data_IF_853749723653
#
_entry.id   IF_853749723653
#
_cell.length_a   1.000
_cell.length_b   1.000
_cell.length_c   1.000
_cell.angle_alpha   90.00
_cell.angle_beta   90.00
_cell.angle_gamma   90.00
#
_symmetry.space_group_name_H-M   'P 1'
#
loop_
_entity.id
_entity.type
_entity.pdbx_description
1 polymer ?
#
# COMPACT_ATOMS: atom_id res chain seq x y z
N UNK A 1 27.32 -38.89 -2.28
CA UNK A 1 26.01 -38.72 -2.77
C UNK A 1 25.38 -37.98 -1.24
N UNK A 2 25.45 -37.91 -0.44
CA UNK A 2 24.80 -37.42 1.15
C UNK A 2 24.49 -35.88 0.86
N UNK A 3 25.83 -35.86 1.01
CA UNK A 3 26.45 -34.32 0.61
C UNK A 3 25.69 -32.94 -0.38
N UNK A 4 25.58 -33.76 -1.67
CA UNK A 4 24.25 -33.45 -2.78
C UNK A 4 22.98 -32.80 -2.71
N UNK A 5 22.68 -34.14 -1.67
CA UNK A 5 21.06 -34.16 -1.43
C UNK A 5 20.76 -33.13 -0.35
N UNK A 6 21.83 -32.50 0.79
CA UNK A 6 21.95 -31.65 1.63
C UNK A 6 21.84 -30.15 0.60
N UNK A 7 22.65 -29.99 0.21
CA UNK A 7 22.60 -28.88 -0.98
C UNK A 7 21.71 -28.63 -2.17
N UNK A 8 20.57 -29.35 -2.36
CA UNK A 8 19.47 -29.38 -3.01
C UNK A 8 18.39 -28.90 -2.45
N UNK A 9 18.12 -29.69 -0.94
CA UNK A 9 17.03 -29.24 -0.30
C UNK A 9 17.45 -27.80 0.39
N UNK A 10 19.12 -27.14 0.55
CA UNK A 10 19.10 -25.93 1.36
C UNK A 10 18.89 -25.34 -0.44
N UNK A 11 18.78 -25.37 -1.28
CA UNK A 11 18.33 -24.67 -2.30
C UNK A 11 17.16 -24.20 -2.38
N UNK A 12 16.16 -25.16 -2.28
CA UNK A 12 14.78 -25.85 -1.94
C UNK A 12 13.79 -24.89 -1.24
N UNK A 13 14.71 -24.40 -0.19
CA UNK A 13 13.97 -23.72 1.02
C UNK A 13 14.18 -22.21 0.70
N UNK A 14 14.80 -21.86 -0.19
CA UNK A 14 14.97 -20.38 -0.35
C UNK A 14 13.66 -19.65 -1.48
N UNK A 15 13.64 -20.75 -2.35
CA UNK A 15 12.77 -20.04 -3.45
C UNK A 15 11.18 -19.70 -3.02
N UNK A 16 10.80 -20.17 -1.00
CA UNK A 16 9.84 -19.70 -0.55
C UNK A 16 9.88 -18.16 -0.26
N UNK A 17 10.83 -17.59 -0.16
CA UNK A 17 10.88 -16.42 1.07
C UNK A 17 10.29 -14.99 0.87
N UNK A 18 9.47 -14.81 -0.74
CA UNK A 18 8.92 -13.72 -1.49
C UNK A 18 7.76 -13.34 -0.69
N UNK A 19 8.01 -11.88 -0.20
CA UNK A 19 6.75 -11.37 1.02
C UNK A 19 5.24 -11.73 0.16
N UNK A 20 4.74 -12.55 0.78
CA UNK A 20 3.53 -13.47 -0.08
C UNK A 20 2.82 -12.09 0.18
N UNK A 21 2.38 -10.90 0.69
CA UNK A 21 1.44 -9.98 0.43
C UNK A 21 2.11 -8.57 0.56
N UNK A 22 1.77 -7.73 -0.38
CA UNK A 22 2.25 -6.21 -0.40
C UNK A 22 0.83 -5.02 0.27
N UNK A 23 1.37 -3.63 0.32
CA UNK A 23 0.22 -2.69 1.07
C UNK A 23 0.08 -2.30 -0.78
N UNK A 24 -1.56 -1.88 -0.76
CA UNK A 24 -1.78 -1.07 -2.24
C UNK A 24 -2.61 0.25 -1.81
N UNK A 25 -1.85 1.56 -2.56
CA UNK A 25 -2.64 2.56 -1.94
C UNK A 25 -3.35 3.12 -2.98
N UNK A 26 -4.56 3.75 -3.24
CA UNK A 26 -5.56 3.65 -4.11
C UNK A 26 -5.87 5.53 -3.73
N UNK A 27 -5.86 6.65 -4.79
CA UNK A 27 -6.21 7.77 -4.25
C UNK A 27 -7.64 7.81 -5.44
N UNK A 28 -8.73 8.76 -4.97
CA UNK A 28 -9.91 8.72 -5.70
C UNK A 28 -9.98 10.59 -6.18
N UNK A 29 -11.17 11.11 -6.97
CA UNK A 29 -11.74 11.62 -7.25
C UNK A 29 -13.45 11.77 -6.26
N UNK A 30 -13.28 12.46 -5.05
CA UNK A 30 -14.55 12.27 -4.37
C UNK A 30 -15.34 13.85 -4.19
N UNK A 31 -16.50 13.92 -4.09
CA UNK A 31 -17.31 15.31 -4.29
C UNK A 31 -17.80 15.93 -2.99
N UNK A 32 -17.61 14.87 -2.05
CA UNK A 32 -18.05 15.14 -0.56
C UNK A 32 -16.63 14.69 0.28
N UNK A 33 -16.21 15.70 1.31
CA UNK A 33 -15.20 15.27 2.53
C UNK A 33 -15.48 14.06 3.39
N UNK A 34 -16.91 13.68 3.46
CA UNK A 34 -16.99 12.65 4.41
C UNK A 34 -17.15 11.57 3.11
N UNK A 35 -16.87 11.34 2.12
CA UNK A 35 -16.28 9.98 1.71
C UNK A 35 -15.34 9.68 1.80
N UNK A 36 -14.65 8.65 1.62
CA UNK A 36 -13.24 7.51 1.91
C UNK A 36 -12.83 8.05 0.59
N UNK A 37 -11.48 8.89 0.90
CA UNK A 37 -10.88 9.53 -0.08
C UNK A 37 -9.77 8.76 -1.06
N UNK A 38 -8.57 8.73 0.55
CA UNK A 38 -7.37 7.24 -0.09
C UNK A 38 -7.90 6.27 0.70
N UNK A 39 -7.51 5.12 0.27
CA UNK A 39 -7.22 3.94 0.32
C UNK A 39 -6.36 3.20 0.83
N UNK A 40 -6.05 2.05 1.66
CA UNK A 40 -5.01 1.20 1.68
C UNK A 40 -5.88 -0.41 1.55
N UNK A 41 -4.96 -1.16 1.13
CA UNK A 41 -5.06 -2.71 0.84
C UNK A 41 -4.29 -3.15 1.41
N UNK A 42 -4.69 -4.53 1.48
CA UNK A 42 -3.81 -5.68 1.46
C UNK A 42 -3.98 -6.74 -0.04
N UNK A 43 -2.70 -6.68 -0.89
CA UNK A 43 -2.46 -7.10 -1.71
C UNK A 43 -2.23 -8.84 -1.75
N UNK A 44 -2.97 -9.79 -1.80
CA UNK A 44 -2.34 -10.94 -1.56
C UNK A 44 -1.49 -11.74 -3.48
N UNK A 45 -0.35 -11.57 -2.80
CA UNK A 45 0.46 -11.77 -4.30
C UNK A 45 0.02 -12.84 -5.16
N UNK A 46 -0.56 -13.95 -4.38
CA UNK A 46 -0.30 -15.40 -4.47
C UNK A 46 -1.66 -15.55 -5.70
N UNK A 47 -2.84 -14.67 -5.19
CA UNK A 47 -4.66 -15.47 -5.21
C UNK A 47 -4.97 -13.90 -5.91
N UNK A 48 -3.81 -12.84 -5.86
CA UNK A 48 -4.58 -11.32 -7.01
C UNK A 48 -5.67 -10.59 -5.53
N UNK A 49 -6.09 -11.11 -4.19
CA UNK A 49 -7.00 -10.65 -3.30
C UNK A 49 -6.89 -9.18 -2.38
N UNK A 50 -7.87 -8.37 -3.27
CA UNK A 50 -7.57 -7.51 -2.10
C UNK A 50 -7.98 -7.45 -0.53
N UNK A 51 -7.25 -7.42 0.21
CA UNK A 51 -8.34 -6.77 1.58
C UNK A 51 -8.24 -6.06 2.06
N UNK A 52 -9.40 -4.70 2.07
CA UNK A 52 -9.49 -3.69 3.04
C UNK A 52 -8.65 -3.32 4.33
N UNK A 53 -7.51 -2.61 4.23
CA UNK A 53 -7.12 -2.58 5.69
C UNK A 53 -7.90 -1.23 6.37
N UNK A 54 -7.89 0.39 5.76
CA UNK A 54 -8.13 1.56 6.45
C UNK A 54 -8.48 2.47 5.35
N UNK A 55 -8.98 3.47 5.57
CA UNK A 55 -8.84 4.69 4.80
C UNK A 55 -9.16 5.97 5.15
N UNK A 56 -8.19 7.07 4.15
CA UNK A 56 -8.49 8.15 4.80
C UNK A 56 -9.92 8.98 4.62
N UNK A 57 -10.79 10.07 5.17
CA UNK A 57 -11.61 10.60 5.04
C UNK A 57 -11.40 12.08 5.57
N UNK A 58 -12.41 12.69 5.26
CA UNK A 58 -12.28 14.34 5.29
C UNK A 58 -11.45 15.26 4.03
N UNK A 59 -11.05 14.55 3.22
CA UNK A 59 -10.08 14.97 2.18
C UNK A 59 -10.94 14.95 0.87
N UNK A 60 -10.62 16.07 0.25
CA UNK A 60 -11.20 15.92 -1.20
C UNK A 60 -10.06 15.68 -2.47
N UNK A 61 -10.85 14.90 -3.53
CA UNK A 61 -9.51 14.83 -4.70
C UNK A 61 -8.33 14.02 -4.19
N UNK A 62 -7.82 13.32 -3.79
CA UNK A 62 -6.37 12.76 -3.51
C UNK A 62 -6.40 12.14 -5.08
N UNK A 63 -5.70 13.11 -5.81
CA UNK A 63 -6.07 12.22 -7.66
C UNK A 63 -4.87 11.78 -7.47
N UNK A 64 -4.03 11.59 -7.06
CA UNK A 64 -2.54 11.13 -7.59
C UNK A 64 -1.57 11.47 -5.85
N UNK A 65 -0.59 10.10 -5.09
CA UNK A 65 0.00 9.83 -4.48
C UNK A 65 1.20 9.00 -4.51
N UNK A 66 2.37 8.90 -3.74
CA UNK A 66 3.64 8.61 -3.74
C UNK A 66 3.74 8.33 -2.22
N UNK A 67 4.81 7.40 -2.49
CA UNK A 67 5.41 7.02 -0.92
C UNK A 67 6.80 7.48 -0.86
N UNK A 68 6.89 7.51 0.65
CA UNK A 68 8.49 8.23 1.04
C UNK A 68 8.89 6.27 0.60
N UNK A 69 10.66 6.57 0.09
CA UNK A 69 11.59 5.62 0.11
C UNK A 69 11.77 4.57 1.34
N UNK A 70 11.25 5.05 2.29
CA UNK A 70 11.40 3.85 3.57
C UNK A 70 9.63 3.07 3.62
N UNK A 71 8.49 4.00 2.54
CA UNK A 71 7.32 3.53 2.74
C UNK A 71 6.39 3.98 3.97
N UNK A 72 6.99 4.36 4.83
CA UNK A 72 6.41 5.54 6.19
C UNK A 72 5.76 6.42 5.99
N UNK A 73 5.81 7.53 5.01
CA UNK A 73 4.74 8.37 4.68
C UNK A 73 4.10 8.44 2.94
N UNK A 74 2.83 8.58 2.77
CA UNK A 74 1.94 8.95 1.74
C UNK A 74 1.81 10.18 1.51
N UNK A 75 2.00 10.74 0.52
CA UNK A 75 2.35 11.92 -0.17
C UNK A 75 1.09 11.94 -1.32
N UNK A 76 0.21 12.66 -0.90
CA UNK A 76 -1.04 12.80 -2.04
C UNK A 76 -1.34 14.59 -2.24
N UNK A 77 -1.53 14.75 -3.49
CA UNK A 77 -2.52 15.53 -4.23
C UNK A 77 -3.77 15.84 -3.95
N UNK A 78 -4.14 16.69 -2.71
CA UNK A 78 -5.25 16.52 -2.17
C UNK A 78 -6.32 18.23 -2.75
N UNK A 79 -7.33 18.02 -3.00
CA UNK A 79 -8.31 19.31 -3.15
C UNK A 79 -7.69 19.58 -4.77
N UNK A 80 -7.64 18.54 -5.66
CA UNK A 80 -7.70 18.45 -6.79
C UNK A 80 -8.62 18.94 -7.54
N UNK A 81 -8.03 19.58 -8.70
CA UNK A 81 -8.90 20.23 -9.62
C UNK A 81 -10.27 20.63 -8.89
N UNK A 82 -10.18 21.29 -7.16
CA UNK A 82 -10.87 22.57 -6.57
C UNK A 82 -10.01 23.90 -7.05
N UNK A 83 -10.70 24.68 -7.76
CA UNK A 83 -10.43 26.22 -7.70
C UNK A 83 -9.56 26.68 -6.55
N UNK A 84 -8.45 27.11 -6.75
CA UNK A 84 -7.69 27.67 -5.44
C UNK A 84 -7.08 27.08 -3.97
N UNK A 85 -7.51 26.04 -4.77
CA UNK A 85 -7.60 25.16 -3.09
C UNK A 85 -6.75 23.68 -3.05
N UNK A 86 -6.11 23.25 -4.64
CA UNK A 86 -5.27 22.17 -4.84
C UNK A 86 -4.31 22.53 -3.43
N UNK A 87 -3.46 21.04 -2.99
CA UNK A 87 -2.90 21.27 -1.72
C UNK A 87 -2.01 19.74 -1.97
N UNK A 88 -0.70 20.20 -1.31
CA UNK A 88 0.10 18.60 -1.18
C UNK A 88 -0.21 17.95 0.53
N UNK A 89 -0.87 16.93 0.93
CA UNK A 89 -0.94 16.73 1.93
C UNK A 89 -0.29 15.17 2.43
N UNK A 90 0.39 15.27 3.70
CA UNK A 90 1.26 14.09 4.26
C UNK A 90 0.65 13.22 5.23
N UNK A 91 0.89 11.88 4.95
CA UNK A 91 0.22 10.99 5.81
C UNK A 91 0.97 9.72 6.78
N UNK A 92 1.52 9.41 7.78
CA UNK A 92 2.07 8.84 8.45
C UNK A 92 1.41 7.31 7.87
N UNK A 93 1.91 6.26 7.71
CA UNK A 93 1.60 4.67 7.58
C UNK A 93 2.05 4.00 8.38
N UNK A 94 1.96 3.27 9.10
CA UNK A 94 1.97 2.81 10.31
C UNK A 94 1.56 1.08 9.91
N UNK A 95 2.18 0.35 9.23
CA UNK A 95 2.16 -1.25 8.79
C UNK A 95 1.19 -2.20 9.95
N UNK A 96 0.04 -2.62 9.88
CA UNK A 96 -0.20 -3.54 11.19
C UNK A 96 0.39 -4.45 10.78
N UNK A 97 1.80 -4.69 12.42
CA UNK A 97 1.88 -5.85 12.57
C UNK A 97 1.62 -6.77 12.65
N UNK A 98 0.69 -7.71 12.39
CA UNK A 98 0.30 -9.02 12.63
C UNK A 98 1.28 -9.48 13.09
N UNK A 99 1.50 -9.60 13.93
CA UNK A 99 2.30 -11.34 14.46
C UNK A 99 1.86 -12.04 14.64
#
# INVERSE_FOLDING_TARGET
MKKGILLTALILTFINLYSQNTYVFFGSFNRDKTAEGIYVYKLNMKSGKLSKVTTVKNILNPSFLTLSPDGKYVFACTESKTPNAGRVSSFEFKPQNNS
#
